data_IF_344355704115
#
_entry.id   IF_344355704115
#
_cell.length_a   1.000
_cell.length_b   1.000
_cell.length_c   1.000
_cell.angle_alpha   90.00
_cell.angle_beta   90.00
_cell.angle_gamma   90.00
#
_symmetry.space_group_name_H-M   'P 1'
#
loop_
_entity.id
_entity.type
_entity.pdbx_description
1 polymer ?
#
# COMPACT_ATOMS: atom_id res chain seq x y z
N UNK A 1 3.80 8.96 -24.93
CA UNK A 1 3.03 9.19 -23.67
C UNK A 1 2.02 7.37 -24.57
N UNK A 2 1.55 7.34 -25.12
CA UNK A 2 0.38 6.44 -25.08
C UNK A 2 1.73 4.72 -25.75
N UNK A 3 2.45 5.26 -26.12
CA UNK A 3 3.59 4.24 -26.70
C UNK A 3 4.39 3.61 -25.46
N UNK A 4 4.64 4.77 -24.17
CA UNK A 4 5.27 4.24 -23.23
C UNK A 4 4.30 3.06 -22.46
N UNK A 5 3.04 3.30 -22.40
CA UNK A 5 1.74 2.69 -21.18
C UNK A 5 2.16 1.52 -21.97
N UNK A 6 1.55 1.64 -23.41
CA UNK A 6 1.96 -0.30 -24.19
C UNK A 6 2.87 -0.53 -24.06
N UNK A 7 4.57 -0.24 -23.93
CA UNK A 7 5.37 -1.03 -23.66
C UNK A 7 5.80 -1.42 -22.71
N UNK A 8 4.75 -0.46 -21.66
CA UNK A 8 4.66 -1.15 -20.17
C UNK A 8 3.71 -2.48 -19.62
N UNK A 9 2.43 -1.77 -20.32
CA UNK A 9 1.58 -3.34 -19.97
C UNK A 9 2.29 -4.44 -20.75
N UNK A 10 2.68 -4.17 -22.05
CA UNK A 10 3.03 -5.58 -22.80
C UNK A 10 4.65 -5.91 -21.93
N UNK A 11 5.59 -5.41 -21.68
CA UNK A 11 6.20 -5.66 -20.74
C UNK A 11 5.86 -6.61 -19.48
N UNK A 12 5.10 -6.01 -18.73
CA UNK A 12 4.68 -6.79 -17.90
C UNK A 12 3.59 -8.05 -17.97
N UNK A 13 3.00 -7.83 -19.11
CA UNK A 13 2.22 -9.15 -19.72
C UNK A 13 3.39 -10.49 -19.78
N UNK A 14 4.54 -9.92 -20.51
CA UNK A 14 5.29 -10.72 -20.98
C UNK A 14 5.89 -11.58 -19.79
N UNK A 15 6.03 -10.55 -18.63
CA UNK A 15 6.84 -11.03 -17.76
C UNK A 15 5.62 -12.31 -16.78
N UNK A 16 4.98 -11.64 -16.65
CA UNK A 16 4.10 -12.69 -16.29
C UNK A 16 3.23 -14.04 -16.79
N UNK A 17 3.94 -13.69 -18.38
CA UNK A 17 3.56 -15.22 -18.99
C UNK A 17 5.21 -16.29 -18.35
N UNK A 18 5.83 -15.61 -18.17
CA UNK A 18 7.36 -16.71 -17.84
C UNK A 18 6.59 -17.83 -16.70
N UNK A 19 6.15 -16.97 -15.91
CA UNK A 19 4.96 -18.04 -14.63
C UNK A 19 3.63 -18.44 -14.65
N UNK A 20 3.55 -18.87 -16.47
CA UNK A 20 2.40 -19.05 -16.73
C UNK A 20 1.21 -18.71 -17.16
N UNK A 21 1.47 -17.35 -16.38
CA UNK A 21 -0.32 -16.63 -16.89
C UNK A 21 -0.01 -15.59 -18.00
N UNK A 22 -1.07 -15.69 -18.70
CA UNK A 22 -1.90 -15.20 -19.70
C UNK A 22 -2.76 -14.26 -19.22
N UNK A 23 -2.52 -13.10 -19.04
CA UNK A 23 -3.61 -11.96 -18.35
C UNK A 23 -3.30 -10.96 -19.38
N UNK A 24 -4.52 -10.31 -19.58
CA UNK A 24 -4.50 -8.87 -19.92
C UNK A 24 -4.43 -7.80 -18.41
N UNK A 25 -3.00 -7.18 -18.79
CA UNK A 25 -3.02 -6.22 -17.97
C UNK A 25 -3.66 -4.60 -17.99
N UNK A 26 -4.34 -4.52 -17.47
CA UNK A 26 -5.12 -3.05 -17.20
C UNK A 26 -3.98 -1.39 -17.21
N UNK A 27 -3.90 -0.81 -18.06
CA UNK A 27 -2.63 0.12 -17.81
C UNK A 27 -3.48 1.57 -18.46
N UNK A 28 -3.20 2.64 -17.78
CA UNK A 28 -3.84 3.88 -17.31
C UNK A 28 -2.64 5.10 -16.98
N UNK A 29 -2.60 6.15 -17.11
CA UNK A 29 -1.51 7.11 -16.42
C UNK A 29 -2.48 7.87 -16.04
N UNK A 30 -2.01 8.17 -14.34
CA UNK A 30 -2.46 9.05 -13.42
C UNK A 30 -1.31 9.92 -12.90
N UNK A 31 -0.96 11.21 -12.86
CA UNK A 31 -0.40 12.06 -12.17
C UNK A 31 1.22 11.71 -13.18
N UNK A 32 1.24 11.72 -14.34
CA UNK A 32 2.58 10.66 -14.70
C UNK A 32 3.20 9.57 -14.76
N UNK A 33 2.47 8.92 -13.81
CA UNK A 33 2.46 7.49 -13.76
C UNK A 33 2.05 6.46 -14.23
N UNK A 34 2.49 5.75 -14.68
CA UNK A 34 1.80 4.87 -15.51
C UNK A 34 1.16 3.51 -14.48
N UNK A 35 -0.09 3.61 -14.78
CA UNK A 35 -0.67 2.72 -13.82
C UNK A 35 -0.53 1.01 -14.30
N UNK A 36 -0.30 0.22 -13.61
CA UNK A 36 -0.60 -1.05 -13.94
C UNK A 36 -1.31 -2.07 -13.32
N UNK A 37 -2.63 -2.09 -13.82
CA UNK A 37 -3.10 -3.32 -12.58
C UNK A 37 -3.54 -4.96 -13.33
N UNK A 38 -3.32 -5.70 -12.95
CA UNK A 38 -3.20 -6.93 -12.84
C UNK A 38 -4.49 -7.68 -12.22
N UNK A 39 -5.49 -8.53 -13.36
CA UNK A 39 -6.32 -8.82 -12.41
C UNK A 39 -6.59 -10.14 -11.37
N UNK A 40 -7.34 -10.41 -10.51
CA UNK A 40 -7.19 -11.65 -9.54
C UNK A 40 -7.04 -13.10 -10.53
N UNK A 41 -6.05 -13.76 -9.89
CA UNK A 41 -5.37 -15.11 -10.79
C UNK A 41 -5.25 -16.24 -9.57
N UNK A 42 -5.21 -17.25 -9.66
CA UNK A 42 -4.73 -18.03 -8.68
C UNK A 42 -3.31 -18.19 -8.26
N UNK A 43 -2.44 -17.13 -8.51
CA UNK A 43 -1.39 -16.63 -8.41
C UNK A 43 -0.73 -15.35 -7.66
N UNK A 44 -2.00 -14.77 -7.13
CA UNK A 44 -2.28 -13.50 -6.26
C UNK A 44 -1.16 -13.42 -5.61
N UNK A 45 -1.13 -14.40 -4.58
CA UNK A 45 -0.23 -14.44 -3.35
C UNK A 45 1.32 -14.12 -3.63
N UNK A 46 1.80 -15.12 -4.78
CA UNK A 46 3.05 -15.56 -5.53
C UNK A 46 3.49 -14.00 -6.24
N UNK A 47 2.41 -13.29 -6.90
CA UNK A 47 2.57 -11.85 -7.80
C UNK A 47 3.01 -10.92 -6.80
N UNK A 48 1.87 -11.24 -5.44
CA UNK A 48 2.21 -9.91 -4.70
C UNK A 48 3.82 -10.28 -3.58
N UNK A 49 3.46 -11.11 -3.08
CA UNK A 49 4.93 -11.47 -2.73
C UNK A 49 4.72 -11.14 -1.26
N UNK A 50 5.92 -11.31 -0.09
CA UNK A 50 5.77 -10.58 1.02
C UNK A 50 5.70 -9.59 1.34
N UNK A 51 4.53 -8.73 1.93
CA UNK A 51 4.27 -7.47 1.69
C UNK A 51 4.21 -6.47 0.46
N UNK A 52 4.12 -7.13 -0.38
CA UNK A 52 4.17 -6.47 -2.00
C UNK A 52 5.65 -6.58 -2.10
N UNK A 53 6.51 -7.14 -2.07
CA UNK A 53 7.74 -7.30 -2.23
C UNK A 53 7.71 -7.47 -3.52
N UNK A 54 7.29 -8.86 -4.12
CA UNK A 54 7.21 -9.24 -5.60
C UNK A 54 6.96 -7.94 -6.54
N UNK A 55 5.63 -7.65 -6.31
CA UNK A 55 4.85 -6.55 -6.87
C UNK A 55 5.72 -4.84 -6.86
N UNK A 56 6.57 -5.13 -5.85
CA UNK A 56 7.54 -3.50 -5.67
C UNK A 56 8.44 -4.29 -7.07
N UNK A 57 9.30 -5.46 -7.00
CA UNK A 57 10.59 -5.61 -7.93
C UNK A 57 9.67 -5.46 -9.63
N UNK A 58 8.64 -6.07 -9.86
CA UNK A 58 8.13 -5.59 -11.16
C UNK A 58 7.92 -4.71 -11.66
N UNK A 59 7.62 -3.60 -10.75
CA UNK A 59 7.32 -2.40 -10.74
C UNK A 59 8.58 -1.36 -10.88
N UNK A 60 9.50 -1.79 -10.24
CA UNK A 60 10.90 -1.40 -10.43
C UNK A 60 11.65 -1.78 -12.31
N UNK A 61 11.69 -3.34 -12.17
CA UNK A 61 11.38 -3.70 -13.88
C UNK A 61 11.35 -3.11 -14.75
N UNK A 62 9.70 -2.63 -14.94
CA UNK A 62 9.28 -2.08 -15.84
C UNK A 62 9.84 -0.55 -15.54
N UNK A 63 9.67 -0.02 -14.63
CA UNK A 63 10.32 1.28 -14.93
C UNK A 63 11.73 1.64 -15.94
N UNK A 64 12.61 0.62 -14.82
CA UNK A 64 13.92 0.37 -15.57
C UNK A 64 13.99 0.29 -17.51
N UNK A 65 13.06 -0.81 -17.71
CA UNK A 65 12.70 -0.77 -19.20
C UNK A 65 12.47 0.05 -20.12
N UNK A 66 11.57 0.56 -19.58
CA UNK A 66 10.94 2.46 -19.97
C UNK A 66 12.42 3.33 -20.45
N UNK A 67 12.91 3.40 -19.26
CA UNK A 67 14.16 4.25 -18.69
C UNK A 67 15.54 3.88 -19.97
N UNK A 68 15.57 2.82 -19.87
CA UNK A 68 16.48 1.53 -20.95
C UNK A 68 16.13 2.10 -22.67
N UNK A 69 14.87 1.82 -22.49
CA UNK A 69 14.32 2.42 -24.21
C UNK A 69 14.09 3.85 -24.45
N UNK A 70 14.40 5.00 -23.28
CA UNK A 70 14.75 6.16 -23.51
C UNK A 70 13.55 7.05 -23.41
N UNK A 71 12.03 6.45 -22.87
CA UNK A 71 10.60 6.92 -22.61
C UNK A 71 11.08 7.87 -21.96
N UNK A 72 10.05 9.18 -22.07
CA UNK A 72 9.85 10.55 -21.29
C UNK A 72 9.20 9.99 -19.67
N UNK A 73 8.00 8.74 -20.39
CA UNK A 73 7.65 8.46 -18.39
C UNK A 73 7.90 7.04 -17.94
N UNK A 74 8.76 7.50 -16.96
CA UNK A 74 9.67 6.08 -16.56
C UNK A 74 8.97 5.76 -15.40
N UNK A 75 8.02 6.61 -14.87
CA UNK A 75 7.51 6.21 -13.70
C UNK A 75 6.72 4.91 -13.77
N UNK A 76 6.43 4.34 -13.13
CA UNK A 76 5.27 2.78 -12.97
C UNK A 76 4.53 2.40 -11.49
N UNK A 77 3.39 2.23 -11.56
CA UNK A 77 2.94 1.69 -10.38
C UNK A 77 2.14 0.22 -10.64
N UNK A 78 2.98 -0.72 -9.96
CA UNK A 78 1.85 -2.06 -10.06
C UNK A 78 0.87 -2.40 -9.21
N UNK A 79 -0.49 -2.88 -9.57
CA UNK A 79 -0.95 -3.22 -8.05
C UNK A 79 -1.47 -4.70 -9.00
N UNK A 80 -1.87 -5.52 -8.15
CA UNK A 80 -2.14 -6.94 -8.29
C UNK A 80 -3.79 -7.37 -7.26
N UNK A 81 -4.44 -7.38 -8.34
CA UNK A 81 -5.87 -7.91 -7.74
C UNK A 81 -6.40 -7.01 -6.17
N UNK A 82 -6.40 -5.42 -6.87
CA UNK A 82 -6.61 -4.61 -6.14
C UNK A 82 -6.18 -4.47 -4.11
N UNK A 83 -4.92 -5.32 -4.27
CA UNK A 83 -4.24 -5.43 -3.30
C UNK A 83 -3.80 -4.19 -2.19
N UNK A 84 -3.65 -3.40 -3.10
CA UNK A 84 -3.22 -1.81 -2.44
C UNK A 84 -4.39 -1.31 -0.90
N UNK A 85 -5.49 -1.31 -1.95
CA UNK A 85 -6.90 -0.90 -1.54
C UNK A 85 -6.90 -2.09 -0.69
N UNK A 86 -7.42 -3.05 -0.69
CA UNK A 86 -7.70 -4.38 0.47
C UNK A 86 -7.06 -4.26 1.68
N UNK A 87 -5.29 -3.65 1.31
CA UNK A 87 -4.30 -3.56 2.48
C UNK A 87 -4.87 -2.64 3.24
N UNK A 88 -5.22 -1.06 2.74
CA UNK A 88 -5.24 0.28 3.04
C UNK A 88 -6.90 -0.26 4.09
N UNK A 89 -8.07 -0.79 3.72
CA UNK A 89 -9.11 -1.22 3.82
C UNK A 89 -8.94 -2.26 5.56
N UNK A 90 -8.13 -3.25 5.30
CA UNK A 90 -7.87 -3.72 6.58
C UNK A 90 -7.14 -3.41 7.44
N UNK A 91 -6.24 -2.42 7.14
CA UNK A 91 -5.46 -1.64 8.12
C UNK A 91 -6.55 -0.91 8.79
N UNK A 92 -7.59 0.21 7.94
CA UNK A 92 -8.49 0.94 8.51
C UNK A 92 -9.39 -0.34 9.72
N UNK A 93 -9.93 -0.96 9.00
CA UNK A 93 -10.53 -1.58 9.75
C UNK A 93 -10.22 -2.17 11.14
N UNK A 94 -9.06 -3.09 11.04
CA UNK A 94 -8.09 -2.62 12.33
C UNK A 94 -7.96 -1.88 13.18
N UNK A 95 -7.34 -0.35 12.49
CA UNK A 95 -7.39 0.22 13.39
C UNK A 95 -8.05 1.01 13.77
N UNK A 96 -9.81 0.66 13.60
CA UNK A 96 -11.27 0.95 14.02
C UNK A 96 -11.72 0.53 15.37
N UNK A 97 -10.68 -0.96 15.04
CA UNK A 97 -11.03 -2.49 16.40
C UNK A 97 -9.86 -1.81 17.66
N UNK A 98 -8.87 -1.04 17.15
CA UNK A 98 -7.69 -0.58 18.30
C UNK A 98 -8.39 0.67 18.92
N UNK A 99 -9.24 1.91 17.67
CA UNK A 99 -9.99 2.75 18.79
C UNK A 99 -10.94 2.51 19.64
N UNK A 100 -12.06 1.55 19.04
CA UNK A 100 -12.82 1.31 20.19
C UNK A 100 -12.42 0.62 21.38
N UNK A 101 -10.64 -0.28 21.18
CA UNK A 101 -10.62 -0.51 22.43
C UNK A 101 -9.46 0.05 23.28
N UNK A 102 -9.43 1.40 23.24
CA UNK A 102 -8.51 2.37 23.59
C UNK A 102 -9.68 3.08 24.30
N UNK A 103 -11.05 3.38 23.56
CA UNK A 103 -12.10 4.29 24.10
C UNK A 103 -12.63 3.59 25.33
N UNK A 104 -13.18 2.06 25.09
CA UNK A 104 -13.69 1.56 26.10
C UNK A 104 -12.75 0.98 27.02
N UNK A 105 -10.88 0.86 27.19
CA UNK A 105 -10.30 0.73 28.39
C UNK A 105 -10.04 1.51 28.73
N UNK A 106 -9.87 2.73 28.25
CA UNK A 106 -9.12 4.04 29.13
C UNK A 106 -8.09 3.63 28.83
N UNK A 107 -7.01 2.90 28.34
CA UNK A 107 -5.68 2.65 28.49
C UNK A 107 -4.57 2.86 27.31
N UNK A 108 -4.11 3.67 27.27
CA UNK A 108 -3.14 3.50 26.37
C UNK A 108 -2.75 2.04 25.83
N UNK A 109 -2.05 2.30 24.38
CA UNK A 109 -2.11 1.13 23.48
C UNK A 109 -1.06 1.50 22.46
N UNK A 110 -0.01 0.26 22.73
CA UNK A 110 0.99 0.49 21.43
C UNK A 110 0.74 -0.31 20.37
N UNK A 111 0.99 -0.06 19.28
CA UNK A 111 0.65 -0.49 18.16
C UNK A 111 1.96 -1.82 17.54
N UNK A 112 1.55 -2.68 16.55
CA UNK A 112 2.64 -2.98 15.80
C UNK A 112 3.69 -1.91 15.10
N UNK A 113 4.92 -2.20 14.80
CA UNK A 113 5.61 -1.36 14.08
C UNK A 113 5.11 -1.22 12.81
N UNK A 114 4.77 -0.03 11.76
CA UNK A 114 4.38 0.03 10.72
C UNK A 114 5.56 1.25 9.99
N UNK A 115 4.90 1.14 8.90
CA UNK A 115 5.96 1.92 7.61
C UNK A 115 4.51 3.39 7.89
N UNK A 116 5.76 4.57 7.58
CA UNK A 116 5.27 5.84 7.79
C UNK A 116 3.52 6.16 6.69
N UNK A 117 3.54 5.43 5.85
CA UNK A 117 2.06 5.60 5.51
C UNK A 117 1.05 5.32 6.28
N UNK A 118 1.04 3.64 6.48
CA UNK A 118 0.32 3.25 7.45
C UNK A 118 -0.13 4.49 8.81
N UNK A 119 1.59 4.96 9.48
CA UNK A 119 1.51 5.37 10.63
C UNK A 119 0.15 7.09 9.96
N UNK A 120 0.44 7.59 9.05
CA UNK A 120 -0.70 8.53 8.91
C UNK A 120 -1.79 8.48 8.88
N UNK A 121 -2.15 6.71 8.07
CA UNK A 121 -3.68 6.58 8.01
C UNK A 121 -3.63 6.23 9.71
N UNK A 122 -3.18 5.82 10.57
CA UNK A 122 -3.86 5.76 12.00
C UNK A 122 -3.73 6.90 12.58
N UNK A 123 -2.85 7.60 12.21
CA UNK A 123 -3.10 9.07 12.79
C UNK A 123 -4.23 9.41 12.31
N UNK A 124 -4.52 9.80 11.38
CA UNK A 124 -5.92 10.41 10.81
C UNK A 124 -6.78 9.78 11.21
N UNK A 125 -6.74 8.53 11.14
CA UNK A 125 -8.05 8.16 12.34
C UNK A 125 -8.50 8.23 13.72
N UNK A 126 -7.12 8.15 14.22
CA UNK A 126 -7.18 8.49 16.23
C UNK A 126 -7.81 10.20 15.92
N UNK A 127 -7.36 11.04 15.39
CA UNK A 127 -8.13 12.34 15.17
C UNK A 127 -9.74 11.78 14.99
N UNK A 128 -10.39 11.63 14.11
CA UNK A 128 -11.60 11.36 13.87
C UNK A 128 -12.47 10.29 15.23
N UNK A 129 -11.73 9.62 15.49
CA UNK A 129 -12.08 9.18 16.66
C UNK A 129 -12.17 9.75 18.26
N UNK A 130 -10.94 11.08 18.15
CA UNK A 130 -11.09 12.18 19.46
C UNK A 130 -9.71 11.23 20.14
N UNK A 131 -9.09 10.83 19.85
CA UNK A 131 -8.18 10.07 20.51
C UNK A 131 -6.85 10.76 19.90
N UNK A 132 -5.72 10.80 21.28
CA UNK A 132 -4.46 11.10 21.06
C UNK A 132 -3.29 10.13 20.38
N UNK A 133 -2.59 10.14 19.55
CA UNK A 133 -1.70 9.26 18.67
C UNK A 133 -0.48 9.61 18.90
N UNK A 134 0.74 9.10 19.11
CA UNK A 134 1.88 9.59 19.43
C UNK A 134 3.10 8.53 18.18
N UNK A 135 3.90 8.79 17.26
CA UNK A 135 4.91 8.13 17.06
C UNK A 135 5.85 8.03 17.20
N UNK A 136 6.11 6.63 17.86
CA UNK A 136 7.89 6.87 18.55
C UNK A 136 8.19 5.68 18.29
N UNK A 137 9.73 5.40 18.35
CA UNK A 137 10.88 4.31 18.12
C UNK A 137 11.25 4.93 16.83
N UNK A 138 12.46 4.03 15.94
CA UNK A 138 13.67 4.62 15.48
C UNK A 138 13.28 3.30 14.19
N UNK A 139 13.20 3.54 13.25
CA UNK A 139 13.78 2.66 11.67
C UNK A 139 12.43 1.73 12.02
N UNK A 140 12.68 0.56 11.99
CA UNK A 140 11.90 -0.67 12.00
C UNK A 140 11.00 -0.84 13.08
N UNK A 141 11.98 -0.60 14.13
CA UNK A 141 10.50 -0.55 15.69
C UNK A 141 9.68 0.30 15.53
N UNK A 142 9.71 1.67 14.55
CA UNK A 142 8.94 2.78 14.62
C UNK A 142 7.54 2.59 15.04
N UNK A 143 6.77 2.70 15.90
CA UNK A 143 5.26 2.44 15.85
C UNK A 143 4.48 3.91 16.40
N UNK A 144 3.37 3.19 16.85
CA UNK A 144 2.16 4.29 17.04
C UNK A 144 1.58 3.61 18.52
N UNK A 145 1.49 4.58 19.48
CA UNK A 145 1.38 3.94 21.01
C UNK A 145 -0.17 5.38 20.66
N UNK A 146 -1.27 4.93 20.99
CA UNK A 146 -2.89 5.48 21.23
C UNK A 146 -3.24 6.02 22.33
N UNK A 147 -3.44 7.08 22.62
CA UNK A 147 -3.58 7.48 24.27
C UNK A 147 -4.94 7.85 24.17
N UNK A 148 -5.66 7.81 25.31
CA UNK A 148 -7.45 8.30 25.27
C UNK A 148 -7.02 9.92 25.02
N UNK A 149 -8.26 10.40 25.07
CA UNK A 149 -8.34 12.05 24.92
C UNK A 149 -7.83 12.44 26.02
N UNK A 150 -6.81 13.43 26.31
CA UNK A 150 -6.39 14.26 27.51
C UNK A 150 -7.99 14.96 27.81
N UNK A 151 -8.77 14.70 29.44
CA UNK A 151 -9.59 15.19 29.49
C UNK A 151 -10.86 14.66 29.64
N UNK A 152 -11.01 13.43 29.06
CA UNK A 152 -12.60 12.37 28.75
C UNK A 152 -12.58 11.82 29.87
N UNK A 153 -11.68 11.84 30.80
CA UNK A 153 -12.19 10.88 32.22
C UNK A 153 -12.71 11.63 32.86
N UNK A 154 -13.77 12.42 32.82
CA UNK A 154 -13.53 13.37 33.51
C UNK A 154 -15.99 13.70 33.52
N UNK A 155 -16.44 12.71 32.50
CA UNK A 155 -17.41 12.56 32.30
C UNK A 155 -17.76 11.43 33.56
#
# INVERSE_FOLDING_TARGET
MEEAIQFAKKYLEDLLSFFGLNTDVMATIEDDVIELSVPSTHLNGFLIGQRGENMRSMQFLASNALKNKGFAYTRVNVDVADYKKQRADRLRDQAETWMKQVKESGKAMDLAPMNAADRRTVHKLAQEYGLESESVGDARDRHIVLKPATGASLA
#
